data_IF_096531317682
#
_entry.id   IF_096531317682
#
_cell.length_a   1.000
_cell.length_b   1.000
_cell.length_c   1.000
_cell.angle_alpha   90.00
_cell.angle_beta   90.00
_cell.angle_gamma   90.00
#
_symmetry.space_group_name_H-M   'P 1'
#
loop_
_entity.id
_entity.type
_entity.pdbx_description
1 polymer ?
#
# COMPACT_ATOMS: atom_id res chain seq x y z
N UNK A 1 5.36 32.89 8.26
CA UNK A 1 3.95 32.38 8.60
C UNK A 1 3.59 32.64 7.39
N UNK A 2 2.40 31.09 6.81
CA UNK A 2 1.84 31.93 5.62
C UNK A 2 1.34 29.97 4.44
N UNK A 3 1.85 29.03 5.28
CA UNK A 3 1.68 27.89 4.48
C UNK A 3 0.40 26.95 5.06
N UNK A 4 -0.54 26.87 4.41
CA UNK A 4 -1.81 26.09 4.79
C UNK A 4 -1.82 24.68 4.71
N UNK A 5 -2.36 24.30 5.05
CA UNK A 5 -2.24 22.09 5.04
C UNK A 5 -2.35 21.72 4.04
N UNK A 6 -2.90 21.91 2.83
CA UNK A 6 -3.08 21.81 2.10
C UNK A 6 -1.98 21.81 0.93
N UNK A 7 -0.68 22.85 1.68
CA UNK A 7 0.48 22.85 0.69
C UNK A 7 1.33 21.82 1.33
N UNK A 8 0.91 21.15 2.53
CA UNK A 8 2.03 20.06 3.05
C UNK A 8 1.66 18.64 2.63
N UNK A 9 0.74 18.61 1.75
CA UNK A 9 -0.25 17.18 1.30
C UNK A 9 0.86 16.28 0.49
N UNK A 10 0.79 15.03 0.87
CA UNK A 10 2.15 14.20 -0.07
C UNK A 10 1.59 14.11 -1.00
N UNK A 11 2.03 14.01 -2.50
CA UNK A 11 2.10 14.00 -3.62
C UNK A 11 1.95 12.72 -3.64
N UNK A 12 2.74 12.00 -3.43
CA UNK A 12 3.16 10.48 -3.02
C UNK A 12 2.74 9.49 -2.76
N UNK A 13 1.01 10.18 -2.08
CA UNK A 13 0.50 9.41 -1.01
C UNK A 13 -0.15 8.13 -1.50
N UNK A 14 -0.57 8.17 -3.13
CA UNK A 14 -1.01 7.08 -3.64
C UNK A 14 -0.58 6.77 -5.06
N UNK A 15 -0.34 5.41 -4.79
CA UNK A 15 0.78 4.86 -6.75
C UNK A 15 -0.71 3.92 -6.92
N UNK A 16 -1.07 3.67 -7.52
CA UNK A 16 -1.57 2.46 -8.23
C UNK A 16 -1.30 2.08 -9.16
N UNK A 17 -1.15 0.41 -9.11
CA UNK A 17 -0.40 -0.10 -9.78
C UNK A 17 -1.29 -1.53 -10.23
N UNK A 18 -1.54 -1.35 -11.86
CA UNK A 18 -2.42 -2.33 -12.93
C UNK A 18 -1.38 -3.66 -13.24
N UNK A 19 -2.23 -4.74 -13.35
CA UNK A 19 -1.92 -5.83 -14.10
C UNK A 19 -0.47 -6.19 -12.99
N UNK A 20 -0.45 -6.12 -12.13
CA UNK A 20 0.56 -7.25 -10.77
C UNK A 20 0.22 -8.37 -11.17
N UNK A 21 1.33 -9.08 -10.74
CA UNK A 21 1.09 -10.69 -10.78
C UNK A 21 1.06 -11.23 -9.03
N UNK A 22 0.66 -12.40 -8.95
CA UNK A 22 0.59 -12.82 -7.52
C UNK A 22 0.72 -14.22 -7.46
N UNK A 23 1.03 -14.86 -6.47
CA UNK A 23 0.89 -15.97 -6.17
C UNK A 23 -0.32 -16.99 -6.60
N UNK A 24 -0.47 -18.11 -6.90
CA UNK A 24 -2.18 -19.16 -6.78
C UNK A 24 -2.12 -19.21 -5.31
N UNK A 25 -2.24 -18.90 -4.05
CA UNK A 25 -2.00 -19.39 -3.06
C UNK A 25 -3.31 -18.07 -2.43
N UNK A 26 -3.57 -16.90 -2.87
CA UNK A 26 -3.88 -15.86 -2.85
C UNK A 26 -5.53 -15.75 -3.52
N UNK A 27 -5.53 -17.02 -3.97
CA UNK A 27 -6.94 -17.10 -5.18
C UNK A 27 -8.01 -16.32 -4.39
N UNK A 28 -8.02 -16.96 -3.17
CA UNK A 28 -9.50 -17.27 -2.55
C UNK A 28 -9.47 -16.23 -1.57
N UNK A 29 -7.99 -15.38 -1.57
CA UNK A 29 -8.65 -14.39 -0.52
C UNK A 29 -9.55 -13.38 -0.17
N UNK A 30 -9.67 -13.21 0.89
CA UNK A 30 -11.35 -12.87 0.87
C UNK A 30 -10.98 -11.05 1.73
N UNK A 31 -12.16 -10.24 1.38
CA UNK A 31 -11.80 -8.55 1.64
C UNK A 31 -11.50 -8.77 3.33
N UNK A 32 -10.00 -7.77 3.49
CA UNK A 32 -9.69 -7.52 5.24
C UNK A 32 -8.53 -8.88 5.25
N UNK A 33 -8.52 -9.45 4.30
CA UNK A 33 -7.62 -10.60 5.02
C UNK A 33 -6.15 -9.92 4.73
N UNK A 34 -5.20 -10.25 5.35
CA UNK A 34 -3.45 -9.76 5.57
C UNK A 34 -2.34 -10.34 5.11
N UNK A 35 -1.24 -10.15 4.49
CA UNK A 35 -0.59 -10.79 3.69
C UNK A 35 0.62 -10.13 3.81
N UNK A 36 2.41 -10.95 4.11
CA UNK A 36 3.03 -10.01 3.68
C UNK A 36 3.27 -10.42 2.44
N UNK A 37 3.49 -9.33 1.35
CA UNK A 37 4.17 -10.21 0.11
C UNK A 37 5.92 -9.87 0.00
N UNK A 38 6.55 -10.61 -0.30
CA UNK A 38 7.74 -10.86 -0.02
C UNK A 38 8.70 -9.68 -0.31
N UNK A 39 9.42 -9.08 0.96
CA UNK A 39 10.47 -8.14 0.57
C UNK A 39 9.41 -6.98 0.11
N UNK A 40 8.34 -6.67 -0.08
CA UNK A 40 7.42 -5.53 -0.59
C UNK A 40 6.91 -5.18 0.72
N UNK A 41 6.19 -5.37 1.65
CA UNK A 41 5.18 -5.08 2.72
C UNK A 41 4.19 -5.59 2.84
N UNK A 42 3.55 -5.20 4.08
CA UNK A 42 2.04 -5.89 4.47
C UNK A 42 1.28 -5.80 3.41
N UNK A 43 0.41 -6.13 2.61
CA UNK A 43 -0.79 -6.26 2.43
C UNK A 43 -2.01 -6.09 2.69
N UNK A 44 -3.29 -5.76 2.56
CA UNK A 44 -4.73 -6.13 3.15
C UNK A 44 -5.70 -6.51 1.33
N UNK A 45 -6.65 -7.56 1.04
CA UNK A 45 -7.46 -7.43 0.54
C UNK A 45 -8.22 -6.46 0.64
N UNK A 46 -8.58 -5.35 -0.54
CA UNK A 46 -9.68 -4.29 -0.52
C UNK A 46 -11.08 -4.79 -0.31
N UNK A 47 -12.14 -4.04 0.10
CA UNK A 47 -13.83 -4.17 0.22
C UNK A 47 -14.12 -4.40 -1.24
N UNK A 48 -13.41 -3.37 -2.47
CA UNK A 48 -13.56 -3.45 -3.56
C UNK A 48 -13.59 -4.80 -4.34
N UNK A 49 -12.06 -5.20 -4.03
CA UNK A 49 -11.82 -6.73 -4.15
C UNK A 49 -13.08 -7.84 -4.77
N UNK A 50 -12.91 -8.43 -6.25
CA UNK A 50 -13.93 -9.06 -6.89
C UNK A 50 -13.08 -10.02 -6.86
N UNK A 51 -13.89 -11.57 -7.27
CA UNK A 51 -13.29 -12.48 -7.34
C UNK A 51 -12.43 -12.77 -8.93
N UNK A 52 -12.78 -12.40 -9.77
CA UNK A 52 -12.24 -11.69 -10.93
C UNK A 52 -11.30 -10.66 -10.95
N UNK A 53 -11.69 -9.63 -9.76
CA UNK A 53 -10.89 -8.74 -9.58
C UNK A 53 -10.24 -8.45 -8.17
N UNK A 54 -9.00 -9.08 -7.99
CA UNK A 54 -8.60 -8.86 -6.43
C UNK A 54 -7.54 -7.80 -6.26
N UNK A 55 -7.86 -6.79 -5.46
CA UNK A 55 -7.24 -5.74 -4.91
C UNK A 55 -6.67 -5.38 -3.95
N UNK A 56 -5.65 -5.19 -3.60
CA UNK A 56 -4.41 -5.14 -2.80
C UNK A 56 -4.03 -4.08 -2.13
N UNK A 57 -4.32 -3.21 -1.38
CA UNK A 57 -3.76 -1.77 -0.23
C UNK A 57 -2.45 -2.57 0.40
N UNK A 58 -1.77 -1.75 -0.02
CA UNK A 58 -0.31 -1.45 1.42
C UNK A 58 -0.66 -0.98 2.61
N UNK A 59 -0.40 -2.23 3.50
CA UNK A 59 -0.67 -1.72 4.41
C UNK A 59 0.30 -0.63 4.93
N UNK A 60 1.91 -0.99 4.99
CA UNK A 60 2.94 -1.00 5.54
C UNK A 60 4.07 -1.53 4.99
N UNK A 61 4.85 -0.55 4.78
CA UNK A 61 6.33 -1.10 4.26
C UNK A 61 7.11 -2.23 5.00
N UNK A 62 8.04 -2.88 4.97
CA UNK A 62 8.71 -3.51 6.19
C UNK A 62 9.59 -3.30 6.96
N UNK A 63 10.55 -1.65 6.35
CA UNK A 63 11.08 -1.20 7.12
C UNK A 63 10.44 0.48 6.97
N UNK A 64 11.01 1.23 8.11
CA UNK A 64 10.01 2.61 8.45
C UNK A 64 11.48 3.27 7.50
N UNK A 65 10.75 4.20 6.60
CA UNK A 65 11.54 5.12 6.01
C UNK A 65 11.44 7.00 6.75
N UNK A 66 10.31 6.70 6.95
CA UNK A 66 10.57 8.07 8.31
C UNK A 66 11.04 8.54 8.54
N UNK A 67 11.71 7.64 9.29
CA UNK A 67 13.03 8.31 10.26
C UNK A 67 14.26 8.24 9.37
N UNK A 68 14.51 7.88 7.56
CA UNK A 68 15.65 8.35 7.04
C UNK A 68 15.17 9.94 6.57
N UNK A 69 13.89 10.02 5.84
CA UNK A 69 13.53 11.24 5.24
C UNK A 69 13.76 12.18 6.76
N UNK A 70 13.58 12.03 7.88
CA UNK A 70 13.52 13.10 9.05
C UNK A 70 15.09 13.54 9.26
N UNK A 71 16.04 12.79 8.85
CA UNK A 71 17.05 13.17 8.98
C UNK A 71 18.32 13.99 7.69
N UNK A 72 17.08 13.72 6.74
CA UNK A 72 17.52 14.44 5.57
C UNK A 72 16.73 15.67 5.05
N UNK A 73 16.14 16.32 6.22
CA UNK A 73 15.49 17.35 6.71
C UNK A 73 15.98 18.11 7.15
#
# INVERSE_FOLDING_TARGET
EGKSFLDLLNPDSLHVLNGCKLEPSIQAATPGQRFQFERMGYFCVDPDSTPDSPVFNRTVTLKDTWARVQQQR
#
